data_IF_401434526214
#
_entry.id   IF_401434526214
#
_cell.length_a   1.000
_cell.length_b   1.000
_cell.length_c   1.000
_cell.angle_alpha   90.00
_cell.angle_beta   90.00
_cell.angle_gamma   90.00
#
_symmetry.space_group_name_H-M   'P 1'
#
loop_
_entity.id
_entity.type
_entity.pdbx_description
1 polymer ?
#
# COMPACT_ATOMS: atom_id res chain seq x y z
N UNK A 1 5.14 -13.44 11.67
CA UNK A 1 4.40 -14.84 12.23
C UNK A 1 3.36 -15.15 10.47
N UNK A 2 3.79 -13.62 9.61
CA UNK A 2 2.92 -14.76 8.33
C UNK A 2 4.01 -15.39 7.51
N UNK A 3 5.41 -15.68 7.55
CA UNK A 3 6.01 -16.46 6.99
C UNK A 3 6.02 -18.02 7.21
N UNK A 4 5.48 -18.53 8.47
CA UNK A 4 4.86 -19.63 9.14
C UNK A 4 4.06 -20.24 8.36
N UNK A 5 2.55 -19.25 7.74
CA UNK A 5 1.88 -20.02 7.30
C UNK A 5 1.59 -20.28 5.59
N UNK A 6 2.82 -19.40 5.04
CA UNK A 6 2.41 -20.03 3.35
C UNK A 6 3.61 -19.93 2.94
N UNK A 7 4.59 -21.26 2.60
CA UNK A 7 5.86 -21.44 1.97
C UNK A 7 6.06 -20.68 1.06
N UNK A 8 4.93 -20.59 0.00
CA UNK A 8 4.70 -20.21 -1.68
C UNK A 8 5.43 -18.84 -1.42
N UNK A 9 5.44 -17.60 -0.52
CA UNK A 9 5.36 -16.59 -0.46
C UNK A 9 6.99 -16.25 -0.25
N UNK A 10 7.79 -17.03 0.36
CA UNK A 10 9.35 -17.19 0.38
C UNK A 10 9.91 -17.65 -0.94
N UNK A 11 9.23 -18.06 -1.72
CA UNK A 11 10.38 -18.98 -2.78
C UNK A 11 9.37 -18.06 -4.16
N UNK A 12 8.65 -17.22 -4.16
CA UNK A 12 8.21 -16.89 -5.09
C UNK A 12 8.96 -16.18 -6.38
N UNK A 13 8.53 -16.80 -7.91
CA UNK A 13 9.38 -15.67 -9.12
C UNK A 13 8.56 -14.76 -9.53
N UNK A 14 7.63 -14.11 -8.59
CA UNK A 14 7.21 -12.67 -9.43
C UNK A 14 6.79 -12.00 -8.01
N UNK A 15 6.46 -10.41 -8.32
CA UNK A 15 6.01 -9.37 -7.70
C UNK A 15 4.57 -9.84 -6.68
N UNK A 16 4.03 -9.72 -5.91
CA UNK A 16 2.60 -9.34 -5.61
C UNK A 16 2.55 -7.79 -5.59
N UNK A 17 0.95 -7.62 -6.56
CA UNK A 17 0.41 -6.43 -6.01
C UNK A 17 -0.96 -6.49 -4.96
N UNK A 18 -0.79 -5.78 -3.84
CA UNK A 18 -1.29 -5.29 -3.12
C UNK A 18 -2.17 -4.21 -3.75
N UNK A 19 -3.21 -3.88 -3.91
CA UNK A 19 -4.26 -2.93 -4.45
C UNK A 19 -6.03 -2.81 -3.90
N UNK A 20 -6.63 -1.55 -4.10
CA UNK A 20 -7.90 -1.38 -4.14
C UNK A 20 -8.56 -2.27 -4.58
N UNK A 21 -10.07 -2.31 -4.57
CA UNK A 21 -11.17 -2.69 -5.76
C UNK A 21 -11.90 -1.72 -6.28
N UNK A 22 -11.46 -0.62 -7.03
CA UNK A 22 -12.09 0.51 -7.20
C UNK A 22 -12.72 0.20 -9.06
N UNK A 23 -13.32 0.67 -9.68
CA UNK A 23 -13.98 -0.10 -10.63
C UNK A 23 -12.83 -0.12 -11.80
N UNK A 24 -12.31 1.07 -12.07
CA UNK A 24 -10.60 1.09 -12.89
C UNK A 24 -10.03 -0.33 -12.44
N UNK A 25 -9.83 -0.29 -11.39
CA UNK A 25 -8.42 -2.01 -10.85
C UNK A 25 -9.21 -3.06 -11.22
N UNK A 26 -10.71 -2.97 -11.11
CA UNK A 26 -11.05 -4.61 -11.61
C UNK A 26 -11.63 -4.74 -12.41
N UNK A 27 -11.66 -4.00 -13.45
CA UNK A 27 -11.47 -4.00 -14.89
C UNK A 27 -10.94 -5.00 -15.38
N UNK A 28 -11.45 -5.74 -16.79
CA UNK A 28 -11.60 -6.85 -17.21
C UNK A 28 -9.51 -6.51 -17.93
N UNK A 29 -9.97 -5.74 -18.64
CA UNK A 29 -8.37 -4.47 -18.88
C UNK A 29 -7.23 -4.95 -18.04
N UNK A 30 -7.18 -4.61 -17.01
CA UNK A 30 -6.71 -4.61 -16.15
C UNK A 30 -5.86 -5.74 -15.39
N UNK A 31 -6.99 -6.59 -15.40
CA UNK A 31 -7.10 -7.77 -14.66
C UNK A 31 -5.99 -8.71 -15.80
N UNK A 32 -6.41 -8.57 -17.05
CA UNK A 32 -5.32 -9.17 -18.01
C UNK A 32 -3.99 -8.73 -17.92
N UNK A 33 -3.85 -7.17 -18.09
CA UNK A 33 -2.39 -6.76 -18.29
C UNK A 33 -1.51 -7.12 -16.53
N UNK A 34 -2.30 -7.12 -15.45
CA UNK A 34 -1.43 -7.85 -14.62
C UNK A 34 -1.08 -9.19 -14.58
N UNK A 35 -1.68 -9.78 -15.04
CA UNK A 35 -1.53 -11.25 -15.53
C UNK A 35 -0.60 -11.51 -16.63
N UNK A 36 -0.23 -10.98 -17.61
CA UNK A 36 0.30 -10.76 -18.73
C UNK A 36 1.84 -10.42 -17.93
N UNK A 37 2.00 -9.07 -17.27
CA UNK A 37 2.94 -8.78 -16.49
C UNK A 37 3.78 -9.98 -15.46
N UNK A 38 2.93 -10.96 -15.00
CA UNK A 38 3.07 -11.97 -14.38
C UNK A 38 3.22 -11.59 -12.67
N UNK A 39 2.19 -10.57 -12.12
CA UNK A 39 1.85 -10.11 -11.32
C UNK A 39 0.70 -10.92 -10.14
N UNK A 40 1.31 -11.42 -8.98
CA UNK A 40 0.02 -12.28 -8.18
C UNK A 40 -0.54 -11.06 -7.29
N UNK A 41 -1.88 -11.01 -7.66
CA UNK A 41 -2.51 -10.25 -6.84
C UNK A 41 -3.22 -10.99 -5.22
N UNK A 42 -2.57 -9.94 -4.70
CA UNK A 42 -3.79 -10.48 -3.00
C UNK A 42 -4.58 -9.81 -2.61
N UNK A 43 -5.54 -10.34 -2.16
CA UNK A 43 -6.73 -10.07 -1.74
C UNK A 43 -7.38 -9.02 -0.10
N UNK A 44 -8.16 -8.02 -0.50
CA UNK A 44 -8.08 -6.67 0.20
C UNK A 44 -8.00 -6.62 1.62
N UNK A 45 -7.26 -5.88 2.38
CA UNK A 45 -7.04 -5.19 3.49
C UNK A 45 -6.79 -4.11 3.29
N UNK A 46 -6.95 -3.10 4.31
CA UNK A 46 -6.85 -1.55 4.01
C UNK A 46 -5.48 -1.56 3.93
N UNK A 47 -4.94 -0.76 2.94
CA UNK A 47 -3.59 0.15 2.16
C UNK A 47 -3.28 1.25 2.92
N UNK A 48 -3.91 2.03 3.46
CA UNK A 48 -3.73 3.64 3.50
C UNK A 48 -3.51 4.12 5.19
N UNK A 49 -3.05 3.08 5.46
CA UNK A 49 -2.96 3.53 7.07
C UNK A 49 -1.64 4.42 7.30
N UNK A 50 -0.43 3.99 6.30
CA UNK A 50 0.86 4.42 6.54
C UNK A 50 1.39 5.37 5.93
N UNK A 51 1.37 5.23 4.30
CA UNK A 51 1.79 6.31 3.02
C UNK A 51 0.99 7.64 3.68
N UNK A 52 -0.09 7.21 2.97
CA UNK A 52 -0.99 8.63 2.93
C UNK A 52 -1.36 9.16 4.29
N UNK A 53 -1.14 8.66 5.55
CA UNK A 53 -1.60 9.25 6.90
C UNK A 53 -0.06 10.60 6.96
N UNK A 54 0.96 9.58 6.69
CA UNK A 54 2.61 10.61 6.84
C UNK A 54 2.42 11.54 5.82
N UNK A 55 1.84 11.46 4.67
CA UNK A 55 1.50 12.53 3.56
C UNK A 55 1.00 13.47 3.70
N UNK A 56 -0.62 13.29 4.00
CA UNK A 56 -1.31 14.07 4.89
C UNK A 56 -0.80 14.67 6.09
N UNK A 57 -0.12 14.61 7.03
CA UNK A 57 0.41 14.92 7.97
C UNK A 57 1.60 16.23 7.09
N UNK A 58 2.22 15.66 6.26
CA UNK A 58 2.81 16.48 5.24
C UNK A 58 2.85 17.50 4.64
N UNK A 59 1.45 17.47 4.31
CA UNK A 59 0.62 18.40 3.69
C UNK A 59 -0.08 19.36 4.72
N UNK A 60 -0.15 19.14 5.58
CA UNK A 60 -0.85 20.34 6.64
C UNK A 60 -0.20 21.58 6.70
N UNK A 61 -0.97 22.49 6.55
CA UNK A 61 -0.75 24.02 6.34
C UNK A 61 0.22 24.12 5.65
N UNK A 62 -0.17 23.36 4.29
CA UNK A 62 0.47 23.83 2.53
C UNK A 62 -0.74 24.55 1.60
N UNK A 63 -0.21 25.76 0.92
CA UNK A 63 -1.24 26.12 0.01
C UNK A 63 -0.79 25.95 -1.21
N UNK A 64 -1.21 25.47 -2.18
CA UNK A 64 -0.80 25.21 -3.59
C UNK A 64 -1.20 26.18 -4.29
N UNK A 65 -1.00 27.57 -4.95
CA UNK A 65 -1.10 27.87 -6.00
C UNK A 65 -1.64 27.47 -7.52
N UNK A 66 -0.43 26.44 -7.88
CA UNK A 66 -0.87 25.97 -8.89
C UNK A 66 -0.46 24.17 -9.13
N UNK A 67 -0.26 23.76 -9.96
CA UNK A 67 -0.33 22.22 -9.94
C UNK A 67 1.25 21.92 -9.87
N UNK A 68 2.62 22.94 -10.08
CA UNK A 68 3.83 22.46 -9.82
C UNK A 68 4.19 22.41 -8.53
N UNK A 69 3.10 23.88 -8.14
CA UNK A 69 3.84 23.85 -6.74
C UNK A 69 3.33 22.30 -5.58
N UNK A 70 2.30 22.06 -6.27
CA UNK A 70 1.60 20.49 -5.58
C UNK A 70 3.04 19.33 -6.08
N UNK A 71 3.17 19.31 -7.28
CA UNK A 71 3.90 18.08 -7.77
C UNK A 71 5.65 18.47 -6.91
N UNK A 72 6.32 19.46 -6.74
CA UNK A 72 7.07 19.72 -6.77
C UNK A 72 7.24 19.58 -4.71
N UNK A 73 6.13 19.90 -4.34
CA UNK A 73 5.77 19.27 -2.43
C UNK A 73 5.74 17.91 -2.62
N UNK A 74 4.91 17.18 -3.42
CA UNK A 74 5.41 15.47 -3.10
C UNK A 74 6.86 15.04 -3.80
N UNK A 75 7.32 15.51 -4.25
CA UNK A 75 8.51 14.95 -4.59
C UNK A 75 9.77 15.35 -3.48
N UNK A 76 9.28 16.74 -2.69
CA UNK A 76 10.05 16.88 -1.56
C UNK A 76 9.44 15.85 -0.55
N UNK A 77 8.48 15.47 -0.77
CA UNK A 77 7.88 14.30 0.59
C UNK A 77 8.16 12.99 0.32
N UNK A 78 8.56 12.50 -1.06
CA UNK A 78 9.44 11.33 -1.46
C UNK A 78 11.11 11.29 -0.93
N UNK A 79 11.19 12.95 -1.51
CA UNK A 79 12.69 12.57 -0.98
C UNK A 79 12.71 13.05 0.60
N UNK A 80 12.18 13.32 1.46
CA UNK A 80 12.21 13.24 2.61
C UNK A 80 12.28 11.97 3.41
N UNK A 81 11.58 10.95 2.83
CA UNK A 81 11.26 9.50 3.11
C UNK A 81 12.34 8.85 3.42
N UNK A 82 13.09 7.83 3.78
CA UNK A 82 13.62 6.83 4.07
C UNK A 82 13.28 5.57 3.17
N UNK A 83 13.96 4.15 3.08
CA UNK A 83 14.07 2.91 2.44
C UNK A 83 13.34 2.40 3.58
N UNK A 84 13.48 2.75 4.93
CA UNK A 84 13.30 1.73 5.78
C UNK A 84 11.55 2.29 6.87
N UNK A 85 11.29 3.15 5.86
CA UNK A 85 9.92 4.25 5.87
C UNK A 85 8.65 3.08 5.49
N UNK A 86 8.95 2.82 4.39
CA UNK A 86 8.64 1.51 3.69
C UNK A 86 8.75 0.10 3.80
N UNK A 87 9.56 -0.06 4.43
CA UNK A 87 10.00 -0.95 5.29
C UNK A 87 9.10 -1.34 5.96
N UNK A 88 9.33 -0.65 6.85
CA UNK A 88 8.54 -0.84 8.29
C UNK A 88 6.79 -1.08 8.11
N UNK A 89 6.52 0.39 6.56
CA UNK A 89 5.05 0.67 6.23
C UNK A 89 4.59 -1.10 6.01
N UNK A 90 5.09 -1.43 5.52
CA UNK A 90 5.26 -3.19 4.92
C UNK A 90 5.00 -4.23 6.04
N UNK A 91 6.15 -3.91 6.49
CA UNK A 91 6.28 -5.03 7.60
C UNK A 91 4.94 -4.79 9.23
N UNK A 92 4.24 -3.82 8.97
CA UNK A 92 3.38 -3.78 10.14
C UNK A 92 1.77 -4.45 9.55
N UNK A 93 2.22 -4.34 8.22
CA UNK A 93 0.70 -5.09 7.54
C UNK A 93 0.17 -6.55 8.39
N UNK A 94 0.99 -7.42 8.59
CA UNK A 94 0.87 -8.12 9.33
C UNK A 94 0.40 -8.05 10.83
N UNK A 95 0.75 -7.11 11.38
CA UNK A 95 0.32 -7.06 13.05
C UNK A 95 -1.31 -6.16 12.73
N UNK A 96 -1.63 -5.44 11.31
CA UNK A 96 -2.87 -4.96 11.16
C UNK A 96 -4.01 -6.07 10.76
N UNK A 97 -3.26 -6.77 10.01
CA UNK A 97 -4.36 -8.20 9.85
C UNK A 97 -4.64 -9.35 10.97
N UNK A 98 -3.62 -8.81 11.91
CA UNK A 98 -3.93 -9.58 13.17
C UNK A 98 -5.09 -9.05 13.97
N UNK A 99 -4.81 -7.67 14.32
CA UNK A 99 -6.07 -7.32 14.81
C UNK A 99 -7.12 -7.27 14.14
N UNK A 100 -7.02 -7.46 12.84
CA UNK A 100 -8.72 -7.57 11.52
C UNK A 100 -9.17 -8.61 12.34
N UNK A 101 -8.56 -9.87 12.14
CA UNK A 101 -9.10 -10.86 12.56
C UNK A 101 -9.50 -10.81 14.20
N UNK A 102 -8.78 -10.22 15.14
CA UNK A 102 -8.83 -10.20 16.49
C UNK A 102 -10.16 -9.30 16.72
N UNK A 103 -10.55 -8.38 15.97
CA UNK A 103 -11.47 -7.32 15.90
C UNK A 103 -12.58 -7.66 15.39
N UNK A 104 -12.96 -8.79 15.04
CA UNK A 104 -14.41 -9.54 14.11
C UNK A 104 -14.60 -8.70 12.69
N UNK A 105 -13.43 -8.04 12.13
CA UNK A 105 -13.29 -7.24 11.14
C UNK A 105 -14.21 -5.62 11.23
N UNK A 106 -13.89 -5.51 12.80
CA UNK A 106 -14.12 -3.79 12.80
C UNK A 106 -12.91 -3.02 12.68
N UNK A 107 -13.41 -2.08 12.52
CA UNK A 107 -12.24 -0.99 12.20
C UNK A 107 -11.20 -1.02 14.14
N UNK A 108 -10.22 -0.60 13.99
CA UNK A 108 -8.69 0.18 14.89
C UNK A 108 -7.98 0.53 14.19
N UNK A 109 -7.09 1.19 15.64
CA UNK A 109 -5.77 1.75 15.41
C UNK A 109 -4.77 1.33 14.79
#
# INVERSE_FOLDING_TARGET
>A
MLFVKQPSLVNRKGPILLRDNARVHVSQFTIREIHELGYETLKHPPTDYHFLKHFDNFLREKVFRNKEDAVNTFVEFINSITPDFYCNGIRTLAKRWKKCVESNGNYFD
#
